data_IF_280275893744
#
_entry.id   IF_280275893744
#
_cell.length_a   1.000
_cell.length_b   1.000
_cell.length_c   1.000
_cell.angle_alpha   90.00
_cell.angle_beta   90.00
_cell.angle_gamma   90.00
#
_symmetry.space_group_name_H-M   'P 1'
#
loop_
_entity.id
_entity.type
_entity.pdbx_description
1 polymer ?
#
# COMPACT_ATOMS: atom_id res chain seq x y z
N UNK A 1 -20.96 -22.74 11.84
CA UNK A 1 -20.77 -23.80 10.94
C UNK A 1 -20.60 -23.71 9.52
N UNK A 2 -19.55 -24.02 9.74
CA UNK A 2 -18.88 -23.60 8.10
C UNK A 2 -19.38 -24.81 6.57
N UNK A 3 -20.54 -24.36 5.99
CA UNK A 3 -21.37 -24.98 5.68
C UNK A 3 -20.93 -25.18 4.04
N UNK A 4 -19.42 -24.38 3.46
CA UNK A 4 -18.99 -25.38 2.28
C UNK A 4 -18.26 -26.31 2.13
N UNK A 5 -18.65 -26.96 0.69
CA UNK A 5 -17.38 -28.24 0.41
C UNK A 5 -16.50 -27.61 0.22
N UNK A 6 -15.58 -28.32 0.42
CA UNK A 6 -14.10 -28.37 0.37
C UNK A 6 -13.92 -27.89 -1.30
N UNK A 7 -14.45 -28.28 -2.45
CA UNK A 7 -14.33 -28.37 -4.05
C UNK A 7 -14.85 -26.39 -3.95
N UNK A 8 -15.81 -25.94 -3.36
CA UNK A 8 -16.17 -24.45 -3.41
C UNK A 8 -15.09 -23.95 -2.74
N UNK A 9 -14.63 -24.26 -1.37
CA UNK A 9 -13.49 -23.39 -0.16
C UNK A 9 -11.89 -23.69 -1.69
N UNK A 10 -12.08 -24.21 -2.03
CA UNK A 10 -10.86 -24.59 -3.20
C UNK A 10 -10.92 -23.90 -3.94
N UNK A 11 -12.20 -23.62 -4.35
CA UNK A 11 -12.51 -22.31 -6.29
C UNK A 11 -12.45 -20.98 -5.60
N UNK A 12 -12.85 -21.03 -4.30
CA UNK A 12 -12.69 -19.34 -4.29
C UNK A 12 -11.51 -18.96 -3.34
N UNK A 13 -10.57 -19.87 -3.14
CA UNK A 13 -9.03 -19.62 -2.61
C UNK A 13 -8.50 -19.26 -3.94
N UNK A 14 -8.76 -19.88 -5.10
CA UNK A 14 -7.88 -19.80 -6.23
C UNK A 14 -7.79 -18.37 -6.87
N UNK A 15 -9.03 -18.23 -6.59
CA UNK A 15 -10.17 -16.69 -7.09
C UNK A 15 -9.21 -15.32 -6.71
N UNK A 16 -9.63 -15.76 -5.08
CA UNK A 16 -8.50 -14.52 -4.38
C UNK A 16 -7.50 -15.16 -4.92
N UNK A 17 -6.73 -15.99 -5.43
CA UNK A 17 -5.30 -15.51 -5.35
C UNK A 17 -5.49 -15.35 -6.60
N UNK A 18 -5.86 -15.25 -7.50
CA UNK A 18 -5.43 -15.16 -9.48
C UNK A 18 -6.08 -13.20 -9.58
N UNK A 19 -6.52 -12.80 -8.16
CA UNK A 19 -6.97 -11.62 -8.12
C UNK A 19 -5.51 -10.93 -7.86
N UNK A 20 -5.47 -9.46 -8.75
CA UNK A 20 -4.53 -8.56 -8.14
C UNK A 20 -4.65 -7.84 -7.03
N UNK A 21 -6.42 -7.49 -6.87
CA UNK A 21 -6.67 -6.79 -6.04
C UNK A 21 -6.52 -7.39 -4.30
N UNK A 22 -6.00 -8.69 -4.28
CA UNK A 22 -6.24 -9.14 -3.32
C UNK A 22 -5.22 -9.83 -3.04
N UNK A 23 -3.65 -9.11 -3.67
CA UNK A 23 -2.30 -9.69 -3.48
C UNK A 23 -2.05 -9.15 -1.67
N UNK A 24 -1.90 -8.14 -1.68
CA UNK A 24 -1.70 -7.30 -0.25
C UNK A 24 -1.94 -7.96 0.85
N UNK A 25 -3.10 -8.98 0.28
CA UNK A 25 -3.86 -9.39 2.12
C UNK A 25 -3.52 -11.21 2.05
N UNK A 26 -2.47 -11.49 1.36
CA UNK A 26 -2.09 -12.66 1.27
C UNK A 26 -1.93 -13.66 2.50
N UNK A 27 -1.14 -13.23 3.51
CA UNK A 27 -0.88 -12.79 4.75
C UNK A 27 -1.79 -12.81 6.02
N UNK A 28 -3.13 -11.96 5.47
CA UNK A 28 -3.86 -11.63 6.45
C UNK A 28 -4.56 -12.51 7.09
N UNK A 29 -4.99 -12.63 8.65
CA UNK A 29 -5.49 -13.82 8.72
C UNK A 29 -7.26 -13.42 8.05
N UNK A 30 -7.86 -12.38 8.12
CA UNK A 30 -9.30 -12.14 7.51
C UNK A 30 -9.01 -12.57 6.18
N UNK A 31 -8.13 -12.68 5.08
CA UNK A 31 -8.30 -13.07 3.91
C UNK A 31 -9.81 -14.55 3.95
N UNK A 32 -9.38 -15.54 4.87
CA UNK A 32 -10.42 -16.40 4.88
C UNK A 32 -12.32 -16.03 5.17
N UNK A 33 -12.22 -14.95 5.43
CA UNK A 33 -13.23 -14.19 5.69
C UNK A 33 -13.82 -14.14 4.30
N UNK A 34 -12.89 -13.62 3.19
CA UNK A 34 -13.44 -13.51 1.99
C UNK A 34 -14.36 -15.29 1.21
N UNK A 35 -13.35 -15.81 1.92
CA UNK A 35 -14.16 -17.44 1.15
C UNK A 35 -15.18 -17.39 2.01
N UNK A 36 -15.79 -17.26 2.75
CA UNK A 36 -17.31 -16.98 3.32
C UNK A 36 -17.99 -16.08 2.82
N UNK A 37 -17.51 -14.88 2.64
CA UNK A 37 -18.24 -13.57 2.27
C UNK A 37 -18.07 -13.51 0.47
N UNK A 38 -17.61 -14.54 -0.52
CA UNK A 38 -17.34 -14.38 -1.87
C UNK A 38 -17.68 -13.28 -2.82
N UNK A 39 -18.98 -14.18 -2.64
CA UNK A 39 -20.00 -13.26 -3.98
C UNK A 39 -20.68 -11.79 -3.69
N UNK A 40 -20.41 -11.75 -2.00
CA UNK A 40 -20.62 -10.31 -1.48
C UNK A 40 -19.34 -9.29 -1.92
N UNK A 41 -17.86 -10.03 -1.33
CA UNK A 41 -16.93 -9.55 -1.09
C UNK A 41 -16.88 -8.94 -2.64
N UNK A 42 -16.63 -9.82 -3.83
CA UNK A 42 -16.64 -9.25 -5.44
C UNK A 42 -17.85 -8.09 -5.47
N UNK A 43 -18.71 -8.50 -5.20
CA UNK A 43 -20.56 -7.63 -5.94
C UNK A 43 -19.47 -6.04 -5.04
N UNK A 44 -19.15 -6.16 -3.79
CA UNK A 44 -19.04 -5.04 -3.28
C UNK A 44 -17.88 -3.95 -3.62
N UNK A 45 -16.69 -4.92 -4.15
CA UNK A 45 -15.73 -4.41 -4.46
C UNK A 45 -15.55 -3.81 -6.07
N UNK A 46 -16.92 -4.21 -6.80
CA UNK A 46 -17.37 -3.90 -8.43
C UNK A 46 -18.15 -2.48 -7.66
N UNK A 47 -18.71 -2.27 -6.73
CA UNK A 47 -19.68 -1.50 -6.58
C UNK A 47 -18.42 0.24 -6.09
N UNK A 48 -17.28 -0.42 -5.38
CA UNK A 48 -16.33 0.85 -4.63
C UNK A 48 -15.60 1.21 -6.08
N UNK A 49 -15.82 0.37 -6.66
CA UNK A 49 -14.54 0.46 -8.10
C UNK A 49 -15.43 1.28 -8.69
N UNK A 50 -16.55 1.42 -9.29
CA UNK A 50 -17.71 1.87 -9.93
C UNK A 50 -17.60 3.08 -8.84
N UNK A 51 -17.87 3.33 -7.88
CA UNK A 51 -17.54 4.55 -7.12
C UNK A 51 -16.91 5.43 -7.17
N UNK A 52 -15.23 5.17 -7.50
CA UNK A 52 -13.66 5.53 -7.65
C UNK A 52 -13.78 5.45 -5.99
N UNK A 53 -13.98 4.69 -5.14
CA UNK A 53 -13.52 4.45 -4.26
C UNK A 53 -12.06 3.94 -4.03
N UNK A 54 -11.26 4.54 -3.48
CA UNK A 54 -9.61 4.06 -4.14
C UNK A 54 -9.36 3.00 -2.48
N UNK A 55 -9.86 3.28 -1.76
CA UNK A 55 -9.59 1.69 -0.47
C UNK A 55 -10.92 1.12 0.02
N UNK A 56 -10.52 0.08 -0.06
CA UNK A 56 -11.01 -1.41 0.08
C UNK A 56 -10.52 -2.55 1.12
N UNK A 57 -10.57 -2.25 1.89
CA UNK A 57 -10.12 -3.02 3.39
C UNK A 57 -11.17 -4.35 3.07
N UNK A 58 -10.32 -5.62 3.72
CA UNK A 58 -10.85 -6.52 3.97
C UNK A 58 -12.27 -6.53 5.04
N UNK A 59 -12.28 -5.51 6.39
CA UNK A 59 -13.78 -5.88 6.92
C UNK A 59 -14.43 -5.01 6.54
N UNK A 60 -14.56 -3.85 5.40
CA UNK A 60 -14.97 -3.65 4.51
C UNK A 60 -16.20 -4.38 3.39
N UNK A 61 -15.32 -5.33 3.27
CA UNK A 61 -16.12 -6.19 2.21
C UNK A 61 -16.27 -7.17 2.54
N UNK A 62 -16.11 -7.94 3.75
CA UNK A 62 -16.93 -8.92 4.51
C UNK A 62 -17.68 -8.37 5.75
N UNK A 63 -18.03 -6.83 6.01
CA UNK A 63 -19.13 -6.72 6.63
C UNK A 63 -20.53 -7.24 6.35
N UNK A 64 -21.54 -6.83 7.39
CA UNK A 64 -23.39 -7.17 7.00
C UNK A 64 -23.58 -5.63 6.08
N UNK A 65 -24.75 -6.06 5.13
CA UNK A 65 -25.04 -5.28 4.54
C UNK A 65 -25.51 -3.86 4.42
N UNK A 66 -26.21 -3.70 6.27
CA UNK A 66 -26.60 -2.52 6.86
C UNK A 66 -25.61 -1.54 6.80
N UNK A 67 -24.12 -2.29 7.50
CA UNK A 67 -23.24 -1.41 7.75
C UNK A 67 -22.45 -1.45 6.50
N UNK A 68 -21.94 -1.66 5.38
CA UNK A 68 -21.46 -1.63 4.12
C UNK A 68 -22.41 -0.65 3.67
N UNK A 69 -23.50 -0.26 3.77
CA UNK A 69 -24.39 0.74 2.74
C UNK A 69 -24.41 2.06 3.78
N UNK A 70 -24.17 1.70 5.27
CA UNK A 70 -24.21 2.93 5.87
C UNK A 70 -22.70 3.36 5.50
N UNK A 71 -21.42 3.03 5.59
CA UNK A 71 -19.95 3.22 5.36
C UNK A 71 -19.93 3.97 4.43
N UNK A 72 -20.68 3.56 3.09
CA UNK A 72 -20.33 3.86 1.96
C UNK A 72 -21.65 4.61 1.39
N UNK A 73 -22.39 5.36 2.48
CA UNK A 73 -23.01 6.48 2.26
C UNK A 73 -22.26 7.61 2.81
N UNK A 74 -21.71 7.24 4.28
CA UNK A 74 -21.15 8.53 4.84
C UNK A 74 -19.95 8.85 4.27
N UNK A 75 -19.14 7.78 3.17
CA UNK A 75 -17.90 8.70 1.94
C UNK A 75 -16.53 8.38 3.26
N UNK A 76 -16.78 8.13 4.72
CA UNK A 76 -15.62 8.10 5.35
C UNK A 76 -14.84 6.36 4.70
N UNK A 77 -13.11 7.21 4.30
CA UNK A 77 -12.35 6.58 4.09
C UNK A 77 -12.01 5.27 5.52
N UNK A 78 -12.01 3.94 5.42
CA UNK A 78 -12.28 3.16 6.61
C UNK A 78 -10.55 2.77 6.85
N UNK A 79 -9.79 3.28 6.33
CA UNK A 79 -8.41 2.48 6.35
C UNK A 79 -7.98 2.92 7.52
N UNK A 80 -7.56 2.01 8.54
CA UNK A 80 -7.01 2.15 9.84
C UNK A 80 -5.17 2.12 9.88
N UNK A 81 -4.68 1.68 8.63
CA UNK A 81 -4.02 1.03 8.46
C UNK A 81 -3.43 -0.36 8.63
N UNK A 82 -4.34 -1.02 9.42
CA UNK A 82 -4.45 -2.57 9.82
C UNK A 82 -3.75 -3.06 8.66
N UNK A 83 -4.23 -3.13 7.62
CA UNK A 83 -4.12 -4.49 6.78
C UNK A 83 -2.38 -3.48 6.19
N UNK A 84 -2.06 -2.38 5.63
CA UNK A 84 -1.05 -1.88 5.78
C UNK A 84 0.27 -2.96 6.49
N UNK A 85 0.08 -2.50 7.86
CA UNK A 85 0.96 -2.58 8.75
C UNK A 85 1.22 -4.81 9.03
N UNK A 86 0.11 -5.16 8.63
CA UNK A 86 0.19 -6.47 8.49
C UNK A 86 0.49 -7.33 6.82
N UNK A 87 0.76 -6.05 5.81
CA UNK A 87 1.14 -6.86 4.91
C UNK A 87 2.82 -6.29 4.50
N UNK A 88 3.36 -4.80 5.34
CA UNK A 88 4.64 -4.60 5.81
C UNK A 88 5.38 -5.71 6.43
N UNK A 89 4.42 -6.12 7.90
CA UNK A 89 5.57 -7.39 8.94
C UNK A 89 5.78 -8.41 7.95
N UNK A 90 4.66 -8.53 7.04
CA UNK A 90 5.50 -10.26 6.23
C UNK A 90 5.75 -9.51 5.56
N UNK A 91 6.15 -8.70 4.34
CA UNK A 91 7.16 -8.30 2.92
C UNK A 91 8.75 -7.73 3.54
N UNK A 92 8.34 -7.09 4.71
CA UNK A 92 9.41 -6.66 5.20
C UNK A 92 10.79 -7.63 6.23
N UNK A 93 9.68 -8.67 7.04
CA UNK A 93 10.23 -8.87 8.15
C UNK A 93 10.53 -7.90 9.28
N UNK A 94 9.54 -7.07 9.51
CA UNK A 94 9.11 -6.08 10.40
C UNK A 94 8.27 -6.63 12.00
N UNK A 95 8.49 -5.48 12.86
CA UNK A 95 7.53 -6.24 14.09
C UNK A 95 6.81 -5.22 13.70
N UNK A 96 5.25 -5.11 13.99
CA UNK A 96 4.35 -4.11 14.32
C UNK A 96 4.84 -2.89 15.01
N UNK A 97 5.36 -2.55 16.16
CA UNK A 97 5.74 -1.48 16.65
C UNK A 97 7.02 -0.67 15.62
N UNK A 98 7.70 -1.24 15.32
CA UNK A 98 8.97 -0.58 14.23
C UNK A 98 7.95 -0.01 13.06
N UNK A 99 7.41 -0.61 12.25
CA UNK A 99 6.45 -0.26 11.32
C UNK A 99 5.88 0.55 11.86
N UNK A 100 4.87 0.87 12.88
CA UNK A 100 4.02 2.02 13.28
C UNK A 100 5.12 3.23 13.93
N UNK A 101 6.19 2.80 14.24
CA UNK A 101 6.97 3.90 14.78
C UNK A 101 7.20 5.24 13.85
N UNK A 102 7.95 4.22 12.69
CA UNK A 102 8.31 5.19 11.12
C UNK A 102 6.96 5.75 10.48
N UNK A 103 6.37 4.81 10.42
CA UNK A 103 4.97 5.71 9.60
C UNK A 103 4.12 6.45 10.33
N UNK A 104 4.09 6.67 12.12
CA UNK A 104 3.03 7.65 12.43
C UNK A 104 3.92 8.88 12.45
N UNK A 105 5.23 8.83 11.85
CA UNK A 105 5.86 10.27 11.83
C UNK A 105 5.33 11.13 10.57
N UNK A 106 4.15 10.16 9.50
CA UNK A 106 3.56 10.88 8.60
C UNK A 106 2.05 11.04 8.86
N UNK A 107 1.42 12.48 9.51
CA UNK A 107 0.10 12.19 9.88
C UNK A 107 -1.52 11.34 9.28
N UNK A 108 -1.04 11.34 7.92
CA UNK A 108 -2.07 10.46 7.05
C UNK A 108 -1.75 9.19 7.11
N UNK A 109 -0.75 8.45 7.08
CA UNK A 109 -0.52 7.41 7.12
C UNK A 109 -1.25 5.78 7.00
N UNK A 110 -2.28 6.30 7.22
CA UNK A 110 -3.40 5.63 8.33
C UNK A 110 -4.51 5.33 6.87
N UNK A 111 -4.25 6.42 6.21
CA UNK A 111 -5.92 7.01 5.30
C UNK A 111 -5.08 6.62 3.87
N UNK A 112 -3.66 5.64 3.78
CA UNK A 112 -3.37 5.20 2.79
C UNK A 112 -4.10 3.65 2.11
N UNK A 113 -4.28 3.49 0.78
CA UNK A 113 -4.91 2.12 0.57
C UNK A 113 -3.40 1.54 0.85
N UNK A 114 -3.95 0.06 1.52
CA UNK A 114 -2.67 -0.89 1.32
C UNK A 114 -2.52 -1.03 0.30
N UNK A 115 -2.72 -1.31 -0.96
CA UNK A 115 -2.72 -1.62 -2.48
C UNK A 115 -1.49 -0.60 -3.31
N UNK A 116 -1.86 0.64 -2.81
CA UNK A 116 -0.57 2.29 -3.25
C UNK A 116 0.63 1.56 -2.30
N UNK A 117 0.58 1.30 -0.95
CA UNK A 117 1.52 0.96 -0.51
C UNK A 117 2.41 -0.55 -1.18
N UNK A 118 1.24 -1.71 -1.11
CA UNK A 118 2.04 -2.55 -1.79
C UNK A 118 2.48 -2.69 -3.57
N UNK A 119 2.08 -1.73 -4.04
CA UNK A 119 2.43 -1.52 -6.05
C UNK A 119 3.59 -0.77 -5.50
N UNK A 120 3.76 0.11 -4.88
CA UNK A 120 4.94 1.02 -4.33
C UNK A 120 5.93 0.05 -4.33
N UNK A 121 6.14 -0.68 -3.29
CA UNK A 121 6.81 -1.66 -2.74
C UNK A 121 7.40 -2.43 -3.61
N UNK A 122 6.56 -3.45 -4.35
CA UNK A 122 7.18 -4.47 -5.62
C UNK A 122 8.37 -3.66 -6.66
N UNK A 123 7.21 -2.01 -6.81
CA UNK A 123 8.08 -1.30 -7.98
C UNK A 123 9.40 -0.78 -7.53
N UNK A 124 9.85 -0.51 -6.40
CA UNK A 124 11.18 -0.26 -5.96
C UNK A 124 12.17 -1.72 -5.57
N UNK A 125 11.35 -2.84 -5.14
CA UNK A 125 11.77 -4.38 -5.70
C UNK A 125 12.78 -4.57 -6.85
N UNK A 126 11.43 -3.99 -8.07
CA UNK A 126 11.80 -4.30 -9.38
C UNK A 126 12.96 -3.60 -10.02
N UNK A 127 12.84 -2.64 -9.40
CA UNK A 127 13.76 -1.34 -9.81
C UNK A 127 15.53 -1.51 -9.11
N UNK A 128 15.52 -2.72 -8.44
CA UNK A 128 16.83 -3.25 -7.72
C UNK A 128 16.85 -2.49 -6.59
N UNK A 129 16.68 -1.94 -5.63
CA UNK A 129 16.51 -0.67 -4.72
C UNK A 129 16.82 -2.24 -3.00
N UNK A 130 17.04 -2.22 -2.54
CA UNK A 130 17.96 -3.08 -1.64
C UNK A 130 16.69 -2.74 -0.34
N UNK A 131 15.92 -3.98 0.40
CA UNK A 131 15.04 -3.91 1.48
C UNK A 131 15.62 -3.21 2.54
N UNK A 132 17.01 -3.29 2.11
CA UNK A 132 17.22 -2.12 3.90
C UNK A 132 17.03 -0.67 3.73
N UNK A 133 17.22 -0.10 2.38
CA UNK A 133 17.43 1.23 1.94
C UNK A 133 15.31 1.73 1.77
N UNK A 134 14.64 0.03 1.54
CA UNK A 134 13.22 0.65 1.51
C UNK A 134 12.84 0.91 3.09
N UNK A 135 13.53 -0.07 4.21
CA UNK A 135 13.70 0.26 5.62
C UNK A 135 13.61 1.48 6.26
N UNK A 136 14.47 2.12 5.96
CA UNK A 136 15.41 3.31 6.24
C UNK A 136 14.64 4.10 5.79
N UNK A 137 13.96 4.01 4.53
CA UNK A 137 12.51 5.22 3.89
C UNK A 137 11.61 4.70 3.56
N UNK A 138 10.62 4.02 4.84
CA UNK A 138 9.65 2.88 4.61
C UNK A 138 8.37 4.33 4.51
N UNK A 139 8.62 5.53 4.81
CA UNK A 139 7.21 6.46 4.48
C UNK A 139 7.36 6.71 3.10
N UNK A 140 7.97 6.84 2.41
CA UNK A 140 8.24 6.48 0.66
C UNK A 140 7.05 5.91 0.33
N UNK A 141 6.61 4.65 0.51
CA UNK A 141 5.70 3.41 0.27
C UNK A 141 4.15 4.39 0.43
N UNK A 142 4.19 4.98 1.22
CA UNK A 142 2.46 6.41 1.35
C UNK A 142 2.45 6.77 0.30
N UNK A 143 3.55 7.06 -1.04
CA UNK A 143 3.05 7.65 -2.52
C UNK A 143 2.77 7.10 -3.41
N UNK A 144 1.72 7.62 -4.47
CA UNK A 144 2.08 6.50 -5.75
C UNK A 144 2.46 6.30 -6.50
N UNK A 145 2.94 4.67 -7.03
CA UNK A 145 3.96 4.46 -7.45
C UNK A 145 4.72 5.27 -8.38
N UNK A 146 3.47 6.05 -9.77
CA UNK A 146 3.48 6.89 -10.67
C UNK A 146 4.97 8.12 -10.39
N UNK A 147 4.28 9.06 -9.34
CA UNK A 147 5.10 9.52 -8.60
C UNK A 147 6.72 9.36 -8.42
N UNK A 148 6.75 8.34 -7.59
CA UNK A 148 8.03 8.03 -6.86
C UNK A 148 8.66 7.70 -8.29
N UNK A 149 8.28 6.85 -9.13
CA UNK A 149 9.15 6.75 -10.68
C UNK A 149 9.32 8.12 -11.17
N UNK A 150 8.47 8.96 -11.82
CA UNK A 150 9.15 10.05 -11.54
C UNK A 150 10.27 10.83 -10.95
N UNK A 151 9.90 10.72 -9.61
CA UNK A 151 11.16 11.55 -8.68
C UNK A 151 12.32 10.84 -9.25
N UNK A 152 12.22 9.56 -9.47
CA UNK A 152 13.67 8.56 -10.03
C UNK A 152 14.20 8.89 -10.83
N UNK A 153 13.66 9.37 -11.42
CA UNK A 153 13.74 9.84 -13.11
C UNK A 153 14.68 11.14 -12.88
N UNK A 154 14.08 12.17 -12.38
CA UNK A 154 14.16 13.34 -12.00
C UNK A 154 15.89 13.18 -11.44
N UNK A 155 15.51 12.55 -10.20
CA UNK A 155 17.28 12.30 -9.48
C UNK A 155 17.94 12.27 -10.26
N UNK A 156 17.69 11.13 -11.26
CA UNK A 156 19.35 10.52 -12.19
C UNK A 156 19.70 12.02 -13.29
N UNK A 157 18.61 12.70 -13.45
CA UNK A 157 19.54 14.04 -14.57
C UNK A 157 19.61 15.30 -13.95
N UNK A 158 18.99 15.28 -12.86
CA UNK A 158 18.66 16.47 -11.92
C UNK A 158 20.32 17.29 -11.46
N UNK A 159 21.15 18.33 -11.96
CA UNK A 159 22.16 18.65 -10.76
C UNK A 159 22.34 19.11 -10.23
N UNK A 160 20.65 19.22 -9.50
CA UNK A 160 20.97 19.95 -7.70
C UNK A 160 21.46 18.48 -6.69
N UNK A 161 21.38 17.41 -7.46
CA UNK A 161 21.61 16.56 -6.45
C UNK A 161 23.18 16.19 -6.73
N UNK A 162 24.28 16.91 -7.36
CA UNK A 162 25.55 16.08 -7.53
C UNK A 162 26.15 16.44 -6.90
N UNK A 163 26.17 16.92 -5.46
CA UNK A 163 26.95 16.45 -4.10
C UNK A 163 26.38 15.13 -3.76
N UNK A 164 25.42 14.54 -4.07
CA UNK A 164 24.65 13.16 -3.44
C UNK A 164 25.55 12.26 -4.20
N UNK A 165 25.98 12.29 -5.42
CA UNK A 165 26.63 11.60 -6.10
C UNK A 165 28.15 10.96 -5.40
N UNK A 166 28.62 9.69 -6.44
CA UNK A 166 29.50 9.37 -6.24
C UNK A 166 30.66 9.80 -7.12
N UNK A 167 31.96 9.25 -7.20
CA UNK A 167 32.65 9.55 -8.72
C UNK A 167 32.47 8.88 -9.65
N UNK A 168 31.56 7.81 -9.67
CA UNK A 168 31.10 7.44 -11.36
C UNK A 168 29.83 8.07 -11.75
N UNK A 169 29.24 9.03 -11.10
CA UNK A 169 28.37 10.01 -11.04
C UNK A 169 27.32 9.43 -11.13
N UNK A 170 26.95 8.07 -10.37
CA UNK A 170 25.41 7.83 -9.44
C UNK A 170 25.33 8.22 -8.36
N UNK A 171 24.20 8.27 -7.94
CA UNK A 171 23.49 8.77 -6.66
C UNK A 171 23.94 7.75 -6.05
N UNK A 172 24.46 8.23 -4.48
CA UNK A 172 24.51 7.19 -3.54
C UNK A 172 23.33 6.21 -3.05
N UNK A 173 23.15 4.70 -3.02
CA UNK A 173 22.25 4.12 -3.14
C UNK A 173 21.27 4.84 -1.29
N UNK A 174 22.35 4.69 -0.26
CA UNK A 174 21.60 5.53 0.73
C UNK A 174 21.20 6.50 0.62
N UNK A 175 20.92 7.47 -0.21
CA UNK A 175 20.44 8.85 -0.31
C UNK A 175 19.07 8.75 -1.10
N UNK A 176 19.31 7.44 -2.46
CA UNK A 176 18.54 8.03 -3.12
C UNK A 176 17.03 7.87 -2.57
N UNK A 177 16.29 6.78 -1.96
CA UNK A 177 14.80 7.46 -1.14
C UNK A 177 14.29 8.64 -0.51
N UNK A 178 15.54 8.73 0.49
CA UNK A 178 15.43 10.00 1.05
C UNK A 178 15.47 11.35 -0.30
N UNK A 179 15.86 11.20 -1.19
CA UNK A 179 16.08 12.40 -2.05
C UNK A 179 14.73 12.28 -2.84
N UNK A 180 14.55 10.84 -2.93
CA UNK A 180 12.79 10.60 -3.63
C UNK A 180 11.87 11.20 -2.28
N UNK A 181 12.68 10.99 -1.17
CA UNK A 181 11.42 11.73 -0.50
C UNK A 181 11.05 13.29 -0.36
N UNK A 182 12.62 13.94 -0.32
CA UNK A 182 12.44 15.48 -0.48
C UNK A 182 11.64 16.06 -2.05
N UNK A 183 12.11 15.15 -3.38
CA UNK A 183 11.22 15.55 -4.45
C UNK A 183 9.60 15.55 -3.87
N UNK A 184 9.44 15.02 -3.92
CA UNK A 184 7.83 14.46 -3.47
C UNK A 184 7.46 15.32 -2.66
N UNK A 185 7.58 15.77 -1.46
CA UNK A 185 7.29 16.90 -0.55
C UNK A 185 7.77 18.38 -0.61
N UNK A 186 8.49 18.43 -1.43
CA UNK A 186 8.80 19.65 -1.82
C UNK A 186 8.22 20.86 -2.16
N UNK A 187 7.33 20.34 -3.05
CA UNK A 187 6.25 21.02 -4.01
C UNK A 187 5.01 21.59 -2.68
N UNK A 188 5.11 20.55 -1.48
CA UNK A 188 3.87 20.82 -0.67
C UNK A 188 4.80 21.17 0.60
N UNK A 189 5.92 21.77 0.26
CA UNK A 189 6.53 22.07 2.14
C UNK A 189 6.45 21.33 3.21
N UNK A 190 6.76 20.01 2.57
CA UNK A 190 6.86 18.79 3.98
C UNK A 190 6.34 18.87 4.87
N UNK A 191 4.34 18.93 4.46
CA UNK A 191 3.75 18.85 5.16
C UNK A 191 2.76 17.50 5.18
N UNK A 192 3.20 16.67 4.41
CA UNK A 192 3.01 15.35 4.10
C UNK A 192 1.70 15.86 3.09
N UNK A 193 1.28 16.14 2.51
CA UNK A 193 0.34 16.40 1.87
C UNK A 193 0.53 15.47 0.42
N UNK A 194 2.02 15.59 0.27
CA UNK A 194 2.99 15.34 -1.31
C UNK A 194 1.85 13.82 -1.90
N UNK A 195 1.55 13.05 -0.73
CA UNK A 195 0.80 11.72 -0.96
C UNK A 195 -0.65 11.98 -1.17
N UNK A 196 -1.33 13.26 -1.80
CA UNK A 196 -2.89 13.29 -2.62
C UNK A 196 -2.23 14.26 -3.38
N UNK A 197 -0.82 14.51 -3.91
CA UNK A 197 -0.71 15.16 -5.33
C UNK A 197 -0.62 14.23 -6.41
#
# INVERSE_FOLDING_TARGET
VLTLSAATVRERLSRLHSDPSFRPYIHNPRRLKMVIYFHCAYNRKKILSESKWRCSTLDLLSTGKKEFDKRCKIGMDLTTGFDTVKMLQKELNLTNTEIRTTLNQHSHWNRIPVMTVFTTLEYLRQAGIQQSQIIDCLQVLLYPTKDVEKCLQLIETSPEVDCCRDSNGKVRPELLLHLVMYFLERPYHFTGNGIWG
#
